data_IF_609970300182
#
_entry.id   IF_609970300182
#
_cell.length_a   1.000
_cell.length_b   1.000
_cell.length_c   1.000
_cell.angle_alpha   90.00
_cell.angle_beta   90.00
_cell.angle_gamma   90.00
#
_symmetry.space_group_name_H-M   'P 1'
#
loop_
_entity.id
_entity.type
_entity.pdbx_description
1 polymer ?
#
# COMPACT_ATOMS: atom_id res chain seq x y z
N UNK A 1 -15.71 0.95 3.47
CA UNK A 1 -15.21 -0.23 2.33
C UNK A 1 -14.92 0.55 1.00
N UNK A 2 -14.15 0.72 0.49
CA UNK A 2 -13.44 2.04 -0.14
C UNK A 2 -13.84 0.66 -1.47
N UNK A 3 -14.93 0.98 -2.65
CA UNK A 3 -14.94 -0.07 -3.77
C UNK A 3 -13.86 -0.46 -5.21
N UNK A 4 -12.78 0.14 -4.50
CA UNK A 4 -12.10 -0.41 -5.79
C UNK A 4 -11.49 -1.51 -6.11
N UNK A 5 -11.24 -2.19 -4.97
CA UNK A 5 -10.29 -3.85 -5.31
C UNK A 5 -10.44 -4.68 -4.37
N UNK A 6 -11.57 -4.65 -3.25
CA UNK A 6 -11.36 -5.84 -2.17
C UNK A 6 -10.30 -6.14 -1.49
N UNK A 7 -9.10 -4.93 -1.29
CA UNK A 7 -7.58 -5.07 -0.37
C UNK A 7 -8.03 -4.91 0.85
N UNK A 8 -7.46 -5.60 1.93
CA UNK A 8 -7.09 -5.18 3.13
C UNK A 8 -5.96 -4.17 3.61
N UNK A 9 -6.50 -2.86 3.55
CA UNK A 9 -6.02 -1.76 4.12
C UNK A 9 -5.88 -1.66 5.83
N UNK A 10 -4.13 -2.00 6.20
CA UNK A 10 -3.50 -1.92 7.59
C UNK A 10 -3.02 -0.46 7.78
N UNK A 11 -3.97 0.42 8.33
CA UNK A 11 -2.80 1.58 8.51
C UNK A 11 -2.98 1.64 10.11
N UNK A 12 -0.98 1.30 10.32
CA UNK A 12 -0.95 1.80 11.63
C UNK A 12 0.05 3.05 11.87
N UNK A 13 0.10 3.72 12.80
CA UNK A 13 0.96 4.58 13.59
C UNK A 13 1.97 5.10 12.72
N UNK A 14 1.90 5.59 11.50
CA UNK A 14 3.52 5.38 10.61
C UNK A 14 3.59 4.84 9.76
N UNK A 15 2.84 3.53 9.01
CA UNK A 15 2.47 2.68 7.81
C UNK A 15 1.50 2.37 7.71
N UNK A 16 1.48 2.36 6.57
CA UNK A 16 0.53 1.61 5.90
C UNK A 16 0.61 0.31 4.89
N UNK A 17 -0.41 -0.69 5.54
CA UNK A 17 -0.17 -1.93 4.46
C UNK A 17 -1.18 -2.44 3.94
N UNK A 18 -1.31 -2.71 2.99
CA UNK A 18 -2.57 -2.78 1.85
C UNK A 18 -1.89 -4.12 1.12
N UNK A 19 -3.09 -5.35 1.72
CA UNK A 19 -2.98 -6.80 0.67
C UNK A 19 -4.06 -7.05 -0.25
N UNK A 20 -3.72 -7.29 -1.13
CA UNK A 20 -4.58 -7.77 -2.19
C UNK A 20 -4.70 -8.77 -1.92
N UNK A 21 -6.30 -9.13 -2.41
CA UNK A 21 -6.61 -10.56 -2.85
C UNK A 21 -5.56 -11.54 -3.80
N UNK A 22 -4.89 -10.80 -4.77
CA UNK A 22 -3.93 -11.60 -5.89
C UNK A 22 -2.66 -12.30 -5.20
N UNK A 23 -2.50 -11.58 -3.94
CA UNK A 23 -1.02 -12.07 -3.14
C UNK A 23 -0.03 -11.02 -3.32
N UNK A 24 -0.70 -9.87 -3.71
CA UNK A 24 0.04 -8.59 -3.46
C UNK A 24 0.13 -7.70 -2.67
N UNK A 25 1.02 -7.29 -2.31
CA UNK A 25 1.40 -6.28 -0.85
C UNK A 25 1.80 -4.97 -1.29
N UNK A 26 1.04 -4.15 -0.37
CA UNK A 26 1.57 -2.66 -0.81
C UNK A 26 2.29 -2.23 0.26
N UNK A 27 3.32 -1.98 0.50
CA UNK A 27 3.93 -0.78 2.06
C UNK A 27 4.53 0.56 1.76
N UNK A 28 3.53 1.42 2.82
CA UNK A 28 4.16 3.00 2.55
C UNK A 28 4.21 2.91 4.13
N UNK A 29 6.11 3.25 4.17
CA UNK A 29 6.24 3.46 5.19
C UNK A 29 7.36 5.11 5.29
N UNK A 30 7.45 5.41 6.37
CA UNK A 30 8.39 6.81 6.04
C UNK A 30 8.24 7.55 4.82
N UNK A 31 7.15 7.74 4.13
CA UNK A 31 6.83 8.51 3.01
C UNK A 31 7.58 8.01 1.57
N UNK A 32 7.49 6.44 2.28
CA UNK A 32 8.02 5.53 0.69
C UNK A 32 7.38 4.83 0.22
N UNK A 33 6.44 4.00 -0.86
CA UNK A 33 5.60 3.26 -1.37
C UNK A 33 6.53 2.10 -1.71
N UNK A 34 6.22 0.83 -1.31
CA UNK A 34 6.61 -0.35 -2.02
C UNK A 34 5.17 -1.54 -2.23
N UNK A 35 5.87 -2.25 -3.12
CA UNK A 35 4.94 -2.82 -3.75
C UNK A 35 5.64 -4.36 -3.97
N UNK A 36 5.11 -5.69 -3.27
CA UNK A 36 5.79 -6.67 -3.34
C UNK A 36 4.80 -7.85 -3.86
N UNK A 37 5.40 -8.42 -4.64
CA UNK A 37 4.50 -9.78 -5.19
C UNK A 37 4.47 -10.74 -4.20
N UNK A 38 3.31 -11.44 -4.56
CA UNK A 38 3.40 -13.02 -3.66
C UNK A 38 4.64 -13.57 -3.39
N UNK A 39 5.51 -13.78 -4.34
CA UNK A 39 6.90 -14.47 -4.19
C UNK A 39 8.36 -13.04 -3.40
N UNK A 40 7.68 -12.06 -2.78
CA UNK A 40 8.55 -11.27 -2.12
C UNK A 40 9.44 -10.47 -2.67
N UNK A 41 9.00 -10.46 -4.21
CA UNK A 41 9.49 -9.87 -5.05
C UNK A 41 9.52 -7.85 -5.08
N UNK A 42 10.31 -6.96 -4.86
CA UNK A 42 9.63 -5.48 -5.00
C UNK A 42 9.67 -5.38 -6.53
N UNK A 43 8.65 -5.18 -6.78
CA UNK A 43 8.08 -4.71 -7.88
C UNK A 43 8.44 -3.09 -8.10
N UNK A 44 7.88 -2.59 -7.00
CA UNK A 44 7.93 -0.96 -7.21
C UNK A 44 8.62 -0.49 -6.32
N UNK A 45 9.56 0.13 -5.84
CA UNK A 45 9.86 1.32 -4.87
C UNK A 45 9.84 2.42 -5.44
N UNK A 46 9.44 3.21 -4.88
CA UNK A 46 9.52 4.94 -5.29
C UNK A 46 9.03 5.52 -4.28
N UNK A 47 9.13 6.66 -4.22
CA UNK A 47 8.62 7.69 -3.34
C UNK A 47 7.45 7.71 -2.82
N UNK A 48 6.45 7.70 -2.06
CA UNK A 48 5.73 8.22 -1.90
C UNK A 48 5.07 9.58 -1.71
N UNK A 49 4.35 9.94 -3.07
CA UNK A 49 3.92 11.42 -3.01
C UNK A 49 2.64 11.75 -2.03
N UNK A 50 2.81 12.90 -2.08
CA UNK A 50 1.09 13.66 -0.76
C UNK A 50 0.09 12.63 -1.79
N UNK A 51 0.30 12.66 -2.75
CA UNK A 51 -1.20 12.07 -3.44
C UNK A 51 -1.59 10.42 -2.91
N UNK A 52 -0.81 9.77 -3.08
CA UNK A 52 -0.84 8.40 -2.55
C UNK A 52 -0.87 8.60 -1.14
N UNK A 53 -0.65 9.54 -0.24
CA UNK A 53 -0.47 9.75 1.60
C UNK A 53 -2.21 10.51 1.60
N UNK A 54 -2.75 11.33 0.71
CA UNK A 54 -3.79 11.43 1.36
C UNK A 54 -5.00 10.34 0.17
N UNK A 55 -5.04 9.59 -0.52
CA UNK A 55 -5.37 8.74 -0.99
C UNK A 55 -6.05 8.06 0.32
N UNK A 56 -4.58 7.33 0.92
CA UNK A 56 -4.60 6.15 1.73
C UNK A 56 -5.00 6.68 3.15
N UNK A 57 -5.26 8.27 3.46
CA UNK A 57 -5.78 8.47 4.79
C UNK A 57 -7.41 8.96 4.52
N UNK A 58 -7.99 8.82 3.03
CA UNK A 58 -9.20 8.68 2.71
C UNK A 58 -9.69 7.58 2.65
N UNK A 59 -9.33 6.43 2.78
CA UNK A 59 -9.66 5.21 2.46
C UNK A 59 -10.21 4.27 3.66
#
# INVERSE_FOLDING_TARGET
MNPATGDKVEATAGSIQVTHRNGMKETIENGRFRMEDKYGRTIVDRKATMADLNRLKSL
#
